data_IF_688908936288
#
_entry.id   IF_688908936288
#
_cell.length_a   1.000
_cell.length_b   1.000
_cell.length_c   1.000
_cell.angle_alpha   90.00
_cell.angle_beta   90.00
_cell.angle_gamma   90.00
#
_symmetry.space_group_name_H-M   'P 1'
#
loop_
_entity.id
_entity.type
_entity.pdbx_description
1 polymer ?
#
# COMPACT_ATOMS: atom_id res chain seq x y z
N UNK A 1 11.91 -31.23 -16.09
CA UNK A 1 11.12 -30.57 -15.34
C UNK A 1 11.65 -28.96 -15.69
N UNK A 2 10.89 -28.29 -16.24
CA UNK A 2 10.95 -27.05 -16.40
C UNK A 2 10.93 -26.00 -15.29
N UNK A 3 12.12 -25.60 -14.57
CA UNK A 3 12.28 -24.78 -13.05
C UNK A 3 12.20 -23.29 -13.82
N UNK A 4 11.82 -22.78 -14.24
CA UNK A 4 10.89 -21.76 -14.68
C UNK A 4 10.04 -21.00 -14.24
N UNK A 5 10.08 -20.04 -13.22
CA UNK A 5 9.04 -19.07 -12.60
C UNK A 5 8.21 -18.41 -13.50
N UNK A 6 7.41 -18.15 -13.61
CA UNK A 6 6.39 -17.17 -14.06
C UNK A 6 5.60 -16.51 -13.61
N UNK A 7 5.72 -14.75 -13.36
CA UNK A 7 5.51 -14.24 -12.74
C UNK A 7 3.91 -12.97 -13.59
N UNK A 8 2.74 -13.41 -13.07
CA UNK A 8 2.00 -11.82 -13.90
C UNK A 8 2.03 -10.89 -13.41
N UNK A 9 2.60 -9.62 -13.66
CA UNK A 9 2.13 -8.42 -13.26
C UNK A 9 3.57 -8.02 -12.60
N UNK A 10 4.36 -7.04 -12.79
CA UNK A 10 5.13 -6.60 -12.49
C UNK A 10 4.81 -4.72 -11.49
N UNK A 11 4.17 -5.27 -10.49
CA UNK A 11 3.90 -4.90 -9.79
C UNK A 11 4.85 -4.79 -7.93
N UNK A 12 4.51 -4.61 -7.20
CA UNK A 12 5.13 -4.27 -5.54
C UNK A 12 5.15 -6.18 -5.82
N UNK A 13 3.99 -6.45 -5.65
CA UNK A 13 4.09 -8.41 -5.80
C UNK A 13 4.88 -9.17 -6.42
N UNK A 14 5.04 -8.30 -7.66
CA UNK A 14 5.65 -9.35 -8.85
C UNK A 14 6.59 -9.04 -8.70
N UNK A 15 7.51 -7.83 -8.48
CA UNK A 15 8.88 -7.61 -8.12
C UNK A 15 9.81 -7.99 -7.59
N UNK A 16 8.80 -8.26 -5.83
CA UNK A 16 9.46 -8.55 -4.92
C UNK A 16 9.50 -10.57 -4.82
N UNK A 17 8.19 -10.82 -5.40
CA UNK A 17 8.32 -12.16 -5.97
C UNK A 17 9.81 -12.32 -6.52
N UNK A 18 10.08 -12.18 -7.98
CA UNK A 18 10.75 -12.17 -9.13
C UNK A 18 12.34 -12.33 -8.29
N UNK A 19 12.74 -11.04 -7.20
CA UNK A 19 13.99 -10.55 -6.67
C UNK A 19 13.82 -12.37 -5.85
N UNK A 20 13.23 -12.34 -4.75
CA UNK A 20 13.50 -13.64 -4.16
C UNK A 20 13.74 -14.81 -4.87
N UNK A 21 13.01 -15.30 -5.43
CA UNK A 21 12.50 -16.93 -6.44
C UNK A 21 14.44 -16.33 -7.58
N UNK A 22 14.47 -15.28 -7.98
CA UNK A 22 15.79 -15.23 -8.87
C UNK A 22 16.98 -15.28 -7.85
N UNK A 23 17.37 -15.05 -6.53
CA UNK A 23 17.98 -14.93 -5.82
C UNK A 23 18.39 -16.07 -5.01
N UNK A 24 16.97 -17.16 -5.04
CA UNK A 24 17.33 -18.45 -4.76
C UNK A 24 17.19 -19.82 -5.88
N UNK A 25 18.16 -19.11 -6.99
CA UNK A 25 18.38 -19.56 -8.25
C UNK A 25 17.77 -20.28 -9.69
N UNK A 26 16.22 -19.91 -9.35
CA UNK A 26 15.63 -20.06 -10.25
C UNK A 26 15.80 -18.88 -11.50
N UNK A 27 15.40 -19.61 -12.51
CA UNK A 27 14.93 -18.60 -13.97
C UNK A 27 13.64 -18.09 -13.23
N UNK A 28 13.20 -16.68 -13.76
CA UNK A 28 11.87 -15.60 -13.68
C UNK A 28 11.91 -14.92 -14.40
N UNK A 29 10.26 -15.24 -15.33
CA UNK A 29 10.13 -14.70 -16.34
C UNK A 29 9.06 -13.78 -15.70
N UNK A 30 8.93 -12.45 -15.90
CA UNK A 30 7.92 -11.54 -15.36
C UNK A 30 7.27 -10.93 -16.98
N UNK A 31 6.00 -11.22 -16.97
CA UNK A 31 5.27 -11.01 -17.48
C UNK A 31 4.35 -9.58 -17.27
N UNK A 32 4.51 -8.64 -18.09
CA UNK A 32 3.59 -6.80 -17.86
C UNK A 32 3.50 -6.67 -18.92
N UNK A 33 2.14 -6.27 -18.75
CA UNK A 33 1.59 -5.54 -20.00
C UNK A 33 1.65 -4.14 -20.21
N UNK A 34 2.56 -3.06 -19.44
CA UNK A 34 2.75 -2.25 -19.80
C UNK A 34 4.26 -2.65 -20.17
N UNK A 35 4.79 -1.51 -21.16
CA UNK A 35 4.00 0.04 -21.75
C UNK A 35 2.82 -0.71 -22.64
N UNK A 36 2.78 -1.59 -23.68
CA UNK A 36 2.39 -1.97 -23.97
C UNK A 36 0.50 -1.93 -24.31
N UNK A 37 0.04 -2.05 -23.34
CA UNK A 37 -1.39 -1.98 -22.64
C UNK A 37 -1.25 -1.10 -21.75
N UNK A 38 -1.53 0.28 -21.45
CA UNK A 38 -1.79 1.08 -20.37
C UNK A 38 -2.88 0.67 -19.38
N UNK A 39 -2.34 1.27 -18.42
CA UNK A 39 -3.61 1.42 -17.43
C UNK A 39 -3.80 2.82 -17.06
N UNK A 40 -4.95 2.92 -16.88
CA UNK A 40 -5.33 4.85 -16.50
C UNK A 40 -4.73 5.40 -15.45
N UNK A 41 -4.11 4.42 -14.22
CA UNK A 41 -3.22 5.03 -13.05
C UNK A 41 -1.36 5.45 -13.08
N UNK A 42 -1.08 4.13 -13.88
CA UNK A 42 0.08 4.02 -14.39
C UNK A 42 0.44 5.03 -15.50
N UNK A 43 1.99 5.55 -15.16
CA UNK A 43 2.41 6.73 -15.98
C UNK A 43 3.54 6.56 -17.01
N UNK A 44 4.33 5.17 -16.16
CA UNK A 44 5.70 4.53 -16.54
C UNK A 44 5.06 2.89 -17.16
N UNK A 45 6.08 2.97 -18.03
CA UNK A 45 6.69 1.18 -18.01
C UNK A 45 7.18 0.65 -16.87
N UNK A 46 7.55 1.20 -15.75
CA UNK A 46 8.55 0.95 -14.89
C UNK A 46 7.64 -0.16 -13.77
N UNK A 47 8.85 -1.05 -13.41
CA UNK A 47 8.14 -2.38 -12.67
C UNK A 47 7.58 -1.34 -10.91
N UNK A 48 7.15 -1.78 -10.19
CA UNK A 48 6.91 -1.46 -8.90
C UNK A 48 6.54 0.02 -9.02
N UNK A 49 5.83 0.24 -9.58
CA UNK A 49 5.18 2.15 -9.66
C UNK A 49 4.19 2.45 -9.37
N UNK A 50 4.35 3.01 -8.23
CA UNK A 50 3.28 4.15 -7.12
C UNK A 50 2.20 5.18 -7.87
N UNK A 51 1.46 4.11 -7.86
CA UNK A 51 0.37 4.98 -8.17
C UNK A 51 -0.97 6.19 -7.58
N UNK A 52 -1.25 5.71 -6.48
CA UNK A 52 -1.70 6.35 -5.39
C UNK A 52 -1.81 7.47 -4.16
N UNK A 53 0.01 6.82 -3.65
CA UNK A 53 0.97 7.28 -2.94
C UNK A 53 2.23 7.38 -2.72
N UNK A 54 3.00 8.11 -2.13
CA UNK A 54 4.35 7.63 -1.94
C UNK A 54 5.11 7.28 -0.77
N UNK A 55 3.82 6.86 -0.12
CA UNK A 55 4.20 6.39 1.17
C UNK A 55 3.24 4.98 1.11
N UNK A 56 5.10 3.97 2.26
CA UNK A 56 4.62 2.98 2.87
C UNK A 56 4.62 3.27 4.32
N UNK A 57 4.13 4.57 4.55
CA UNK A 57 2.86 4.33 5.85
C UNK A 57 4.25 4.98 7.02
N UNK A 58 3.80 4.31 8.55
CA UNK A 58 4.69 4.56 9.36
C UNK A 58 6.24 3.25 9.67
N UNK A 59 7.50 3.87 9.67
CA UNK A 59 8.45 3.06 9.62
C UNK A 59 8.94 2.66 11.39
N UNK A 60 8.30 2.75 12.48
CA UNK A 60 7.98 2.60 13.61
C UNK A 60 7.95 0.84 13.96
N UNK A 61 9.39 0.24 13.67
CA UNK A 61 9.36 -1.17 13.97
C UNK A 61 8.79 -1.14 15.52
N UNK A 62 8.77 -0.95 16.24
CA UNK A 62 8.41 -1.37 18.22
C UNK A 62 7.16 -0.85 18.66
N UNK A 63 6.46 -0.15 17.98
CA UNK A 63 5.17 0.53 18.50
C UNK A 63 3.93 0.32 16.97
N UNK A 64 4.27 -0.04 15.89
CA UNK A 64 3.35 0.08 14.46
C UNK A 64 3.54 -1.38 13.65
N UNK A 65 2.76 -2.22 13.48
CA UNK A 65 2.78 -3.43 12.85
C UNK A 65 2.81 -3.39 11.27
N UNK A 66 3.25 -2.04 10.63
CA UNK A 66 3.85 -1.93 9.52
C UNK A 66 4.82 -1.73 9.56
N UNK A 67 5.06 -0.98 10.51
CA UNK A 67 7.00 -0.57 10.56
C UNK A 67 7.88 -2.04 10.49
N UNK A 68 6.75 -3.32 12.03
CA UNK A 68 7.32 -4.56 11.76
C UNK A 68 7.50 -5.17 10.31
N UNK A 69 6.39 -4.95 9.83
CA UNK A 69 6.76 -5.79 8.31
C UNK A 69 7.47 -5.26 7.65
N UNK A 70 8.10 -3.67 7.68
CA UNK A 70 9.08 -3.37 7.10
C UNK A 70 10.32 -4.06 7.81
N UNK A 71 10.86 -4.18 8.90
CA UNK A 71 11.85 -4.84 9.20
C UNK A 71 11.92 -6.12 8.63
N UNK A 72 10.94 -7.07 8.91
CA UNK A 72 10.78 -8.36 8.30
C UNK A 72 11.24 -8.88 7.36
N UNK A 73 10.59 -7.74 6.42
CA UNK A 73 11.02 -7.63 4.94
C UNK A 73 12.25 -7.04 4.79
N UNK A 74 13.10 -6.19 5.50
CA UNK A 74 14.18 -6.03 5.47
C UNK A 74 15.48 -6.95 5.71
N UNK A 75 14.91 -8.01 7.00
CA UNK A 75 15.57 -8.99 7.47
C UNK A 75 15.78 -10.60 6.68
N UNK A 76 14.75 -10.50 5.78
CA UNK A 76 14.64 -11.21 4.11
C UNK A 76 15.25 -10.61 3.09
N UNK A 77 16.58 -9.43 3.20
CA UNK A 77 16.68 -8.83 2.02
C UNK A 77 15.87 -8.50 0.86
N UNK A 78 14.30 -8.41 0.94
CA UNK A 78 13.32 -7.56 0.34
C UNK A 78 13.87 -6.49 -0.28
N UNK A 79 14.01 -6.79 -1.97
CA UNK A 79 14.15 -5.68 -3.02
C UNK A 79 13.20 -4.23 -2.54
N UNK A 80 12.18 -4.41 -2.53
CA UNK A 80 10.99 -3.03 -2.63
C UNK A 80 11.41 -2.44 -1.13
N UNK A 81 11.83 -3.17 -0.02
CA UNK A 81 12.42 -2.14 0.94
C UNK A 81 13.73 -1.69 1.07
N UNK A 82 14.63 -2.44 0.02
CA UNK A 82 15.88 -1.78 -0.05
C UNK A 82 15.78 -0.36 -0.80
N UNK A 83 15.28 -0.60 -2.21
CA UNK A 83 14.90 0.48 -3.12
C UNK A 83 14.38 1.78 -2.24
N UNK A 84 13.15 1.11 -1.34
CA UNK A 84 12.33 2.36 -0.37
C UNK A 84 13.25 3.59 0.20
N UNK A 85 14.54 2.60 1.20
CA UNK A 85 15.23 3.43 2.19
C UNK A 85 16.46 4.48 0.76
N UNK A 86 16.60 3.86 -0.19
CA UNK A 86 17.69 4.46 -1.32
C UNK A 86 17.15 5.60 -1.39
N UNK A 87 15.88 5.50 -1.93
CA UNK A 87 14.98 6.95 -2.71
C UNK A 87 14.10 7.15 -1.38
N UNK A 88 14.13 7.40 0.18
CA UNK A 88 13.71 7.92 1.47
C UNK A 88 13.81 9.22 1.00
N UNK A 89 12.38 10.17 1.17
CA UNK A 89 12.32 11.24 1.49
C UNK A 89 11.61 11.63 3.00
N UNK A 90 12.40 12.54 3.38
CA UNK A 90 11.53 13.29 4.75
C UNK A 90 10.22 13.07 5.01
N UNK A 91 9.14 12.81 5.79
CA UNK A 91 8.22 12.22 6.10
C UNK A 91 7.76 12.10 7.91
N UNK A 92 8.63 12.51 8.11
CA UNK A 92 8.59 12.32 10.17
C UNK A 92 9.10 10.82 9.90
N UNK A 93 7.47 10.39 10.70
CA UNK A 93 7.82 8.74 11.22
C UNK A 93 7.19 7.95 10.30
N UNK A 94 7.01 8.12 8.78
CA UNK A 94 6.73 7.65 7.91
C UNK A 94 7.31 7.31 6.90
N UNK A 95 7.43 5.59 6.27
CA UNK A 95 8.97 6.27 4.95
C UNK A 95 7.86 6.40 3.76
N UNK A 96 8.20 7.14 3.10
CA UNK A 96 7.92 8.15 2.02
C UNK A 96 9.17 7.93 0.93
N UNK A 97 8.98 7.83 -0.51
CA UNK A 97 9.84 7.76 -1.09
C UNK A 97 9.53 8.86 -2.48
N UNK A 98 10.73 9.21 -3.22
CA UNK A 98 10.73 9.82 -4.30
C UNK A 98 10.09 8.40 -5.59
N UNK A 99 9.04 8.82 -6.11
CA UNK A 99 8.02 7.64 -6.64
C UNK A 99 8.59 7.02 -8.21
N UNK A 100 9.30 8.24 -8.55
CA UNK A 100 9.74 7.71 -10.05
C UNK A 100 11.71 6.75 -10.29
N UNK A 101 12.53 7.45 -9.28
CA UNK A 101 13.75 7.13 -9.08
C UNK A 101 13.56 6.01 -8.22
N UNK A 102 12.44 5.84 -7.29
CA UNK A 102 12.35 4.32 -6.56
C UNK A 102 11.96 3.38 -7.45
N UNK A 103 10.91 3.34 -9.07
CA UNK A 103 10.10 2.54 -9.62
C UNK A 103 11.31 2.69 -10.78
N UNK A 104 12.03 3.31 -11.23
CA UNK A 104 13.38 2.84 -12.26
C UNK A 104 14.66 2.19 -11.45
N UNK A 105 14.66 1.88 -10.27
CA UNK A 105 16.12 1.36 -9.40
C UNK A 105 15.29 0.34 -9.69
N UNK A 106 14.16 -0.13 -9.06
CA UNK A 106 13.54 -1.43 -9.01
C UNK A 106 13.51 -2.38 -10.28
N UNK A 107 12.99 -1.78 -11.15
CA UNK A 107 13.29 -2.15 -12.55
C UNK A 107 14.68 -2.08 -13.02
N UNK A 108 15.39 -1.16 -12.72
CA UNK A 108 17.00 -1.85 -13.19
C UNK A 108 17.19 -2.82 -12.16
N UNK A 109 17.31 -3.33 -10.80
CA UNK A 109 17.93 -3.79 -10.34
C UNK A 109 16.96 -5.36 -10.75
N UNK A 110 16.29 -5.37 -11.36
CA UNK A 110 15.79 -6.64 -11.81
C UNK A 110 16.10 -6.95 -13.42
N UNK A 111 16.36 -5.85 -14.13
CA UNK A 111 16.36 -6.27 -15.17
C UNK A 111 18.47 -6.44 -15.34
N UNK A 112 18.72 -6.29 -14.26
CA UNK A 112 20.11 -6.68 -14.11
C UNK A 112 20.57 -7.83 -13.53
N UNK A 113 19.65 -8.62 -13.09
CA UNK A 113 19.58 -9.84 -12.33
C UNK A 113 19.75 -11.19 -13.33
N UNK A 114 21.22 -11.98 -13.59
CA UNK A 114 21.21 -12.72 -14.64
C UNK A 114 20.21 -13.29 -14.70
N UNK A 115 18.92 -14.05 -13.77
CA UNK A 115 17.56 -15.23 -13.67
C UNK A 115 16.69 -14.44 -14.03
N UNK A 116 16.17 -13.01 -14.03
CA UNK A 116 15.02 -12.58 -14.50
C UNK A 116 15.23 -11.56 -16.11
N UNK A 117 13.69 -11.85 -16.48
CA UNK A 117 13.57 -11.58 -17.53
C UNK A 117 12.42 -11.03 -17.55
N UNK A 118 11.96 -9.58 -18.21
CA UNK A 118 11.15 -9.25 -18.18
C UNK A 118 10.37 -8.77 -19.84
N UNK A 119 8.90 -9.78 -19.55
CA UNK A 119 8.49 -9.84 -21.38
C UNK A 119 7.44 -9.11 -20.88
N UNK A 120 7.32 -8.11 -22.08
CA UNK A 120 6.32 -6.80 -22.07
C UNK A 120 5.06 -7.24 -22.93
N UNK A 121 4.47 -8.66 -22.04
CA UNK A 121 2.87 -9.46 -23.12
C UNK A 121 2.16 -9.04 -21.58
N UNK A 122 0.87 -9.09 -22.58
CA UNK A 122 -0.33 -9.23 -21.62
C UNK A 122 -0.99 -10.77 -21.73
N UNK A 123 -1.12 -11.40 -20.25
CA UNK A 123 -1.72 -12.70 -20.00
C UNK A 123 -2.91 -12.40 -20.27
N UNK A 124 -3.76 -13.01 -20.62
CA UNK A 124 -5.51 -12.91 -20.67
C UNK A 124 -5.84 -14.23 -20.24
N UNK A 125 -5.21 -15.43 -19.79
CA UNK A 125 -6.15 -16.54 -19.51
C UNK A 125 -5.26 -17.40 -17.95
N UNK A 126 -5.64 -18.20 -18.01
CA UNK A 126 -4.62 -18.67 -16.80
C UNK A 126 -4.45 -20.01 -17.23
N UNK A 127 -2.91 -19.97 -16.45
CA UNK A 127 -2.09 -21.28 -17.79
C UNK A 127 -2.29 -22.55 -17.05
N UNK A 128 -2.28 -23.53 -17.66
CA UNK A 128 -2.87 -24.69 -17.65
C UNK A 128 -1.97 -25.93 -17.16
N UNK A 129 -0.77 -25.15 -17.14
CA UNK A 129 0.47 -25.87 -16.55
C UNK A 129 1.95 -24.82 -16.15
N UNK A 130 3.02 -25.60 -15.42
CA UNK A 130 4.17 -24.83 -15.53
C UNK A 130 4.18 -24.12 -13.82
N UNK A 131 4.82 -23.46 -13.66
CA UNK A 131 4.78 -22.80 -12.18
C UNK A 131 4.77 -21.39 -12.19
N UNK A 132 3.68 -21.08 -11.79
CA UNK A 132 2.74 -19.27 -11.64
C UNK A 132 2.43 -18.40 -10.68
N UNK A 133 2.78 -17.40 -10.46
CA UNK A 133 2.25 -16.27 -9.82
C UNK A 133 1.42 -15.09 -10.08
N UNK A 134 0.54 -15.21 -9.82
CA UNK A 134 -0.85 -14.04 -10.45
C UNK A 134 -0.11 -12.94 -9.24
N UNK A 135 0.25 -11.94 -9.83
CA UNK A 135 0.57 -10.93 -9.29
C UNK A 135 0.19 -9.27 -9.59
N UNK A 136 -1.05 -9.46 -10.66
CA UNK A 136 -1.61 -8.38 -11.24
C UNK A 136 -1.98 -7.04 -10.17
N UNK A 137 -2.23 -7.25 -8.98
CA UNK A 137 -2.97 -5.95 -7.92
C UNK A 137 -4.16 -5.32 -8.49
N UNK A 138 -4.45 -4.82 -8.19
CA UNK A 138 -6.12 -4.11 -8.25
C UNK A 138 -6.05 -3.90 -9.99
N UNK A 139 -5.50 -3.84 -10.65
CA UNK A 139 -5.52 -3.10 -11.98
C UNK A 139 -5.32 -4.06 -12.92
N UNK A 140 -5.85 -5.65 -12.59
CA UNK A 140 -6.12 -6.85 -13.38
C UNK A 140 -6.57 -6.38 -14.67
N UNK A 141 -5.86 -7.25 -15.98
CA UNK A 141 -6.72 -6.84 -16.99
C UNK A 141 -8.15 -7.50 -17.21
N UNK A 142 -8.80 -6.72 -18.00
CA UNK A 142 -10.14 -7.46 -18.45
C UNK A 142 -9.98 -8.92 -18.60
N UNK A 143 -9.47 -9.34 -19.50
CA UNK A 143 -9.14 -10.66 -20.23
C UNK A 143 -8.90 -11.90 -19.00
N UNK A 144 -7.97 -11.19 -17.94
CA UNK A 144 -7.38 -12.30 -16.96
C UNK A 144 -8.63 -12.10 -16.13
N UNK A 145 -8.81 -10.96 -16.01
CA UNK A 145 -10.03 -10.93 -14.50
C UNK A 145 -11.00 -11.71 -15.09
N UNK A 146 -11.75 -12.14 -16.16
CA UNK A 146 -12.43 -12.99 -16.27
C UNK A 146 -12.11 -14.66 -16.66
N UNK A 147 -11.21 -14.76 -16.86
CA UNK A 147 -10.35 -16.21 -16.93
C UNK A 147 -10.22 -16.37 -14.98
N UNK A 148 -9.95 -15.70 -14.51
CA UNK A 148 -10.41 -15.71 -12.96
C UNK A 148 -11.54 -15.96 -12.13
N UNK A 149 -12.17 -15.45 -12.42
CA UNK A 149 -13.66 -15.29 -12.19
C UNK A 149 -14.44 -16.57 -12.85
N UNK A 150 -14.23 -16.96 -13.76
CA UNK A 150 -14.54 -18.41 -14.64
C UNK A 150 -13.91 -19.10 -14.24
N UNK A 151 -12.83 -19.28 -13.38
CA UNK A 151 -12.18 -20.33 -12.72
C UNK A 151 -12.37 -20.68 -11.18
N UNK A 152 -12.61 -19.15 -10.45
CA UNK A 152 -13.33 -19.34 -8.96
C UNK A 152 -14.90 -19.23 -8.86
N UNK A 153 -15.60 -19.38 -10.03
CA UNK A 153 -17.22 -19.29 -9.90
C UNK A 153 -17.24 -18.05 -9.25
N UNK A 154 -16.80 -17.52 -9.22
CA UNK A 154 -17.07 -15.56 -8.55
C UNK A 154 -17.06 -14.86 -9.20
N UNK A 155 -18.23 -13.99 -9.42
CA UNK A 155 -17.90 -11.95 -9.86
C UNK A 155 -16.67 -11.94 -9.22
N UNK A 156 -15.59 -11.23 -9.41
CA UNK A 156 -15.01 -11.00 -8.65
C UNK A 156 -15.27 -10.05 -7.63
N UNK A 157 -14.54 -9.90 -6.36
CA UNK A 157 -14.83 -9.27 -5.30
C UNK A 157 -13.94 -7.45 -5.78
N UNK A 158 -15.10 -6.52 -6.18
CA UNK A 158 -14.34 -5.26 -6.46
C UNK A 158 -14.61 -4.40 -4.90
N UNK A 159 -13.85 -3.52 -5.01
CA UNK A 159 -13.81 -1.99 -4.01
C UNK A 159 -13.41 -1.34 -5.04
N UNK A 160 -13.99 -0.44 -3.92
CA UNK A 160 -13.59 0.80 -4.66
C UNK A 160 -12.44 1.72 -3.87
N UNK A 161 -11.29 2.35 -4.34
CA UNK A 161 -10.24 2.89 -3.94
C UNK A 161 -9.85 4.30 -4.69
N UNK A 162 -10.19 5.49 -3.85
CA UNK A 162 -9.82 6.48 -4.24
C UNK A 162 -8.34 7.11 -4.01
N UNK A 163 -7.95 8.04 -5.30
CA UNK A 163 -6.60 8.86 -5.01
C UNK A 163 -6.29 9.43 -4.57
N UNK A 164 -5.63 10.64 -3.98
CA UNK A 164 -5.80 12.01 -3.61
C UNK A 164 -4.81 13.08 -4.70
N UNK A 165 -5.24 14.02 -4.58
CA UNK A 165 -4.56 15.17 -5.50
C UNK A 165 -3.12 15.23 -5.36
N UNK A 166 -2.21 15.72 -6.18
CA UNK A 166 -1.18 16.23 -5.85
C UNK A 166 -0.57 17.87 -6.47
N UNK A 167 -0.12 18.78 -5.89
CA UNK A 167 -0.30 20.19 -5.94
C UNK A 167 1.11 20.50 -6.28
N UNK A 168 1.81 21.70 -7.11
CA UNK A 168 2.71 22.33 -6.97
C UNK A 168 3.21 22.90 -6.29
N UNK A 169 4.20 22.87 -5.48
CA UNK A 169 4.89 23.65 -4.21
C UNK A 169 5.07 25.41 -4.90
N UNK A 170 5.07 25.93 -5.45
CA UNK A 170 5.09 27.12 -6.06
C UNK A 170 3.83 27.51 -6.17
N UNK A 171 2.81 27.06 -6.23
CA UNK A 171 1.53 27.52 -6.17
C UNK A 171 0.73 27.43 -4.66
N UNK A 172 1.29 26.97 -3.27
CA UNK A 172 0.96 27.13 -2.18
C UNK A 172 1.66 28.54 -1.56
N UNK A 173 0.53 29.11 -1.01
CA UNK A 173 1.03 30.40 -0.50
C UNK A 173 1.14 29.94 1.08
N UNK A 174 2.75 30.28 1.03
CA UNK A 174 3.26 30.14 2.20
C UNK A 174 3.31 31.24 3.46
N UNK A 175 2.67 32.20 3.18
CA UNK A 175 1.89 33.29 4.26
C UNK A 175 0.91 32.76 4.95
N UNK A 176 0.52 31.48 5.20
CA UNK A 176 -0.62 31.12 5.17
C UNK A 176 -0.68 29.81 5.85
N UNK A 177 0.02 29.05 4.90
CA UNK A 177 0.86 27.56 5.19
C UNK A 177 2.08 27.93 5.71
N UNK A 178 2.46 26.76 6.53
CA UNK A 178 3.64 26.51 7.39
C UNK A 178 4.38 25.34 7.71
N UNK A 179 5.46 25.07 7.40
CA UNK A 179 6.21 23.53 7.70
C UNK A 179 6.20 23.19 9.11
N UNK A 180 5.83 21.57 9.27
CA UNK A 180 5.62 21.00 10.41
C UNK A 180 5.40 19.92 10.32
N UNK A 181 6.16 18.87 11.23
CA UNK A 181 5.57 17.35 11.19
C UNK A 181 4.67 17.64 12.85
N UNK A 182 3.51 16.83 12.90
CA UNK A 182 2.84 17.02 14.17
C UNK A 182 3.88 16.09 15.40
N UNK A 183 3.55 17.34 16.27
CA UNK A 183 4.40 16.88 17.60
C UNK A 183 6.53 17.51 16.70
N UNK A 184 6.74 17.92 16.45
CA UNK A 184 8.00 17.71 15.91
C UNK A 184 8.91 16.48 15.91
N UNK A 185 7.82 15.81 15.25
CA UNK A 185 8.29 14.05 14.95
C UNK A 185 9.63 13.90 13.89
N UNK A 186 10.72 13.40 14.48
CA UNK A 186 11.70 13.48 13.58
C UNK A 186 13.19 13.51 14.43
N UNK A 187 14.18 13.29 13.87
CA UNK A 187 15.58 13.17 14.49
C UNK A 187 16.17 14.35 13.46
N UNK A 188 15.97 15.12 12.46
CA UNK A 188 16.43 16.08 11.62
C UNK A 188 15.30 17.19 11.23
N UNK A 189 15.79 18.11 11.23
CA UNK A 189 15.03 19.33 11.30
C UNK A 189 14.18 19.50 10.09
N UNK A 190 14.46 18.59 9.09
CA UNK A 190 14.03 18.72 7.62
C UNK A 190 12.90 16.45 7.74
N UNK A 191 12.94 15.97 8.80
CA UNK A 191 11.89 15.40 9.38
C UNK A 191 11.13 16.11 10.03
N UNK A 192 11.39 17.29 11.20
CA UNK A 192 10.30 18.27 11.49
C UNK A 192 9.62 19.00 10.81
N UNK A 193 10.28 19.62 9.41
CA UNK A 193 9.49 20.34 8.72
C UNK A 193 9.37 19.70 7.56
N UNK A 194 8.77 18.20 7.77
CA UNK A 194 8.14 17.32 6.54
C UNK A 194 7.09 17.87 5.85
N UNK A 195 6.33 18.38 6.41
CA UNK A 195 4.64 18.78 6.20
C UNK A 195 4.27 20.37 5.60
N UNK A 196 4.03 20.36 4.79
CA UNK A 196 3.25 22.05 5.34
C UNK A 196 1.67 21.43 5.37
N UNK A 197 1.51 22.54 6.26
CA UNK A 197 0.33 22.64 7.41
C UNK A 197 -0.92 23.94 6.93
N UNK A 198 -1.83 23.74 6.52
CA UNK A 198 -2.91 24.93 6.01
C UNK A 198 -3.86 25.19 6.91
N UNK A 199 -4.03 25.82 7.81
CA UNK A 199 -4.99 26.05 9.02
C UNK A 199 -5.94 26.86 8.43
N UNK A 200 -7.32 26.23 9.31
CA UNK A 200 -8.85 26.69 8.52
C UNK A 200 -9.42 27.24 9.86
N UNK A 201 -10.03 27.97 10.09
CA UNK A 201 -11.00 28.52 10.78
C UNK A 201 -11.67 27.95 10.89
N UNK A 202 -12.71 27.98 12.06
CA UNK A 202 -14.18 27.56 11.60
C UNK A 202 -15.38 27.62 10.63
N UNK A 203 -15.63 28.47 10.37
CA UNK A 203 -16.20 28.73 9.68
C UNK A 203 -15.77 28.38 8.10
N UNK A 204 -14.44 28.77 7.85
CA UNK A 204 -13.97 28.46 6.33
C UNK A 204 -13.99 26.57 6.67
N UNK A 205 -13.48 25.75 7.92
CA UNK A 205 -13.98 24.41 7.57
C UNK A 205 -15.67 23.84 7.47
N UNK A 206 -16.80 25.18 7.70
CA UNK A 206 -18.08 24.24 7.73
C UNK A 206 -18.34 24.92 5.89
N UNK A 207 -18.04 26.17 5.78
CA UNK A 207 -17.84 26.57 4.42
C UNK A 207 -17.02 25.17 3.21
N UNK A 208 -16.17 25.10 3.50
CA UNK A 208 -15.61 23.61 3.03
C UNK A 208 -16.16 22.39 2.71
N UNK A 209 -16.34 21.71 3.87
CA UNK A 209 -17.67 21.02 4.30
C UNK A 209 -18.84 21.17 3.65
N UNK A 210 -19.59 21.70 3.22
CA UNK A 210 -21.07 22.48 2.83
C UNK A 210 -20.02 22.21 1.09
N UNK A 211 -19.53 22.40 0.95
CA UNK A 211 -19.21 22.54 -0.70
C UNK A 211 -18.68 21.20 -0.77
N UNK A 212 -18.15 20.43 -0.08
CA UNK A 212 -17.34 18.83 -0.45
C UNK A 212 -18.79 17.55 -0.26
N UNK A 213 -19.41 18.21 0.13
CA UNK A 213 -20.71 17.43 0.14
C UNK A 213 -21.57 17.71 -0.78
N UNK A 214 -21.67 19.06 -1.45
CA UNK A 214 -22.87 19.34 -2.64
C UNK A 214 -21.89 19.32 -3.69
N UNK A 215 -20.35 18.64 -4.23
CA UNK A 215 -19.92 18.51 -5.20
C UNK A 215 -20.52 17.46 -5.84
N UNK A 216 -20.04 17.99 -7.14
CA UNK A 216 -20.55 16.79 -8.24
C UNK A 216 -19.41 15.91 -7.78
N UNK A 217 -19.97 14.25 -7.82
CA UNK A 217 -18.98 12.93 -7.58
C UNK A 217 -19.41 12.11 -9.25
N UNK A 218 -18.68 11.11 -8.94
CA UNK A 218 -18.78 10.49 -10.00
C UNK A 218 -19.84 9.49 -9.18
N UNK A 219 -20.55 8.82 -9.98
CA UNK A 219 -22.01 7.74 -9.55
C UNK A 219 -21.33 6.58 -9.86
N UNK A 220 -21.62 5.50 -9.55
CA UNK A 220 -21.38 4.11 -9.80
C UNK A 220 -22.52 3.42 -10.50
N UNK A 221 -22.46 2.77 -11.56
CA UNK A 221 -23.17 2.26 -12.41
C UNK A 221 -24.09 1.47 -11.29
N UNK A 222 -25.14 1.42 -11.94
CA UNK A 222 -26.60 0.75 -11.34
C UNK A 222 -26.12 -0.92 -11.21
N UNK A 223 -26.10 -1.64 -10.15
CA UNK A 223 -26.04 -2.99 -9.39
C UNK A 223 -24.53 -2.99 -8.97
N UNK A 224 -23.89 -2.00 -8.98
CA UNK A 224 -21.92 -1.78 -8.20
C UNK A 224 -22.62 -1.27 -6.92
N UNK A 225 -22.33 -2.58 -5.57
CA UNK A 225 -23.10 -2.41 -4.46
C UNK A 225 -21.52 -2.47 -3.60
N UNK A 226 -20.39 -2.37 -4.36
CA UNK A 226 -18.96 -2.26 -3.78
C UNK A 226 -18.94 -1.17 -2.52
N UNK A 227 -18.78 -2.01 -1.92
CA UNK A 227 -17.86 -1.31 -0.64
C UNK A 227 -16.61 -0.19 -0.80
N UNK A 228 -16.73 0.94 0.19
CA UNK A 228 -15.46 1.46 0.09
C UNK A 228 -14.29 0.72 0.88
N UNK A 229 -13.09 0.57 1.13
CA UNK A 229 -11.78 0.34 1.88
C UNK A 229 -11.65 1.33 2.91
N UNK A 230 -11.73 1.28 4.22
CA UNK A 230 -11.98 2.15 5.12
C UNK A 230 -10.55 2.99 5.30
N UNK A 231 -9.78 2.38 4.99
CA UNK A 231 -8.21 3.10 4.78
C UNK A 231 -8.03 4.02 3.38
N UNK A 232 -8.96 3.95 2.62
CA UNK A 232 -8.82 5.11 1.70
C UNK A 232 -10.35 5.55 1.28
N UNK A 233 -10.79 5.63 2.01
CA UNK A 233 -12.43 6.36 1.81
C UNK A 233 -12.08 7.75 1.46
N UNK A 234 -12.86 8.03 0.28
CA UNK A 234 -13.35 9.44 -0.46
C UNK A 234 -13.48 10.40 0.61
N UNK A 235 -13.34 11.36 0.91
CA UNK A 235 -13.08 12.63 1.77
C UNK A 235 -14.37 13.32 2.02
N UNK A 236 -15.37 13.24 0.99
CA UNK A 236 -16.75 13.09 0.85
C UNK A 236 -17.56 12.26 1.75
N UNK A 237 -17.25 10.83 1.45
CA UNK A 237 -17.73 10.08 2.44
C UNK A 237 -17.62 10.05 3.70
N UNK A 238 -16.27 10.01 4.14
CA UNK A 238 -15.73 10.70 5.18
C UNK A 238 -16.68 11.93 6.05
N UNK A 239 -17.19 12.79 5.15
CA UNK A 239 -17.79 14.14 5.83
C UNK A 239 -19.23 13.58 5.97
N UNK A 240 -19.65 12.38 5.02
CA UNK A 240 -21.45 12.17 4.44
C UNK A 240 -21.96 11.75 6.18
N UNK A 241 -20.62 10.60 7.12
CA UNK A 241 -19.96 10.20 8.63
C UNK A 241 -20.43 11.28 9.12
N UNK A 242 -20.52 12.32 9.31
CA UNK A 242 -20.68 13.70 9.90
C UNK A 242 -19.44 14.54 10.11
N UNK A 243 -20.36 15.72 10.13
CA UNK A 243 -19.29 16.72 9.74
C UNK A 243 -18.24 17.20 10.56
N UNK A 244 -18.20 16.46 11.81
CA UNK A 244 -16.54 16.81 12.46
C UNK A 244 -16.15 15.53 12.31
N UNK A 245 -16.09 14.84 11.69
CA UNK A 245 -15.76 13.54 10.98
C UNK A 245 -13.97 13.56 10.96
N UNK A 246 -13.82 14.48 9.86
CA UNK A 246 -12.78 14.77 9.11
C UNK A 246 -11.59 15.87 9.98
N UNK A 247 -12.42 16.47 10.93
CA UNK A 247 -11.10 17.20 12.33
C UNK A 247 -10.60 16.13 13.00
N UNK A 248 -11.29 14.84 13.29
CA UNK A 248 -10.64 14.17 14.12
C UNK A 248 -10.00 13.05 13.49
N UNK A 249 -10.04 12.72 11.93
CA UNK A 249 -9.36 12.16 10.78
C UNK A 249 -8.09 13.20 10.55
N UNK A 250 -8.27 13.02 9.13
CA UNK A 250 -7.28 13.44 7.69
C UNK A 250 -7.41 14.98 8.70
N UNK A 251 -7.89 16.01 8.97
CA UNK A 251 -8.26 17.60 8.70
C UNK A 251 -7.68 17.59 10.45
N UNK A 252 -7.57 16.56 11.46
CA UNK A 252 -6.91 16.92 12.86
C UNK A 252 -5.76 18.04 12.91
N UNK A 253 -6.47 19.30 13.53
CA UNK A 253 -5.03 20.37 14.23
C UNK A 253 -4.01 20.13 15.70
N UNK A 254 -4.27 18.89 16.21
CA UNK A 254 -3.79 18.14 17.18
C UNK A 254 -2.24 18.08 16.80
N UNK A 255 -1.34 19.07 17.78
CA UNK A 255 0.54 18.41 17.30
C UNK A 255 0.49 19.67 16.86
N UNK A 256 -0.17 20.61 16.04
CA UNK A 256 0.22 21.57 15.83
C UNK A 256 0.52 22.78 16.08
N UNK A 257 1.75 23.83 15.62
CA UNK A 257 1.40 25.16 16.35
C UNK A 257 1.56 26.03 14.73
N UNK A 258 0.73 27.16 15.04
CA UNK A 258 0.90 28.08 13.93
C UNK A 258 1.77 29.15 14.05
N UNK A 259 2.57 29.50 13.49
CA UNK A 259 3.97 30.16 13.93
C UNK A 259 3.43 31.48 13.17
N UNK A 260 2.39 31.85 12.11
CA UNK A 260 1.93 32.82 11.59
C UNK A 260 1.11 33.74 13.00
N UNK A 261 0.42 32.73 13.54
CA UNK A 261 -0.58 32.72 14.84
C UNK A 261 -0.87 31.99 15.70
N UNK A 262 0.69 31.71 16.69
CA UNK A 262 0.87 31.42 17.80
C UNK A 262 0.15 31.07 18.95
N UNK A 263 -1.09 32.33 18.82
CA UNK A 263 -2.04 32.35 20.24
C UNK A 263 -3.12 31.64 19.77
N UNK A 264 -3.71 31.40 18.67
CA UNK A 264 -4.38 31.19 17.92
C UNK A 264 -4.23 29.31 17.45
N UNK A 265 -5.42 28.87 18.16
CA UNK A 265 -5.19 27.48 17.50
C UNK A 265 -6.05 27.20 16.20
N UNK A 266 -5.76 26.19 15.74
CA UNK A 266 -6.70 26.12 13.98
C UNK A 266 -7.98 25.42 14.46
N UNK A 267 -8.76 25.49 14.17
CA UNK A 267 -9.61 24.74 14.10
C UNK A 267 -9.82 23.22 13.38
N UNK A 268 -9.07 23.21 12.07
CA UNK A 268 -8.79 22.13 11.51
C UNK A 268 -7.15 22.10 10.45
N UNK A 269 -6.98 21.52 10.13
CA UNK A 269 -5.45 21.45 9.47
C UNK A 269 -5.25 20.59 8.33
N UNK A 270 -5.61 20.56 7.11
CA UNK A 270 -5.20 20.00 5.92
C UNK A 270 -3.18 19.75 5.90
N UNK A 271 -3.05 18.90 5.81
CA UNK A 271 -1.43 18.07 5.55
C UNK A 271 -1.66 18.02 4.06
N UNK A 272 0.25 18.67 3.58
CA UNK A 272 0.49 18.37 2.42
C UNK A 272 2.21 17.66 2.47
N UNK A 273 2.22 16.68 1.86
CA UNK A 273 3.55 15.81 2.27
C UNK A 273 4.33 15.75 0.58
N UNK A 274 5.49 15.48 1.04
CA UNK A 274 6.45 16.01 -0.46
C UNK A 274 6.40 14.72 -0.96
N UNK A 275 6.24 14.80 -2.14
CA UNK A 275 5.75 13.95 -3.08
C UNK A 275 6.73 13.46 -4.44
N UNK A 276 8.08 14.27 -4.32
CA UNK A 276 9.44 14.36 -4.84
C UNK A 276 10.42 14.71 -3.81
N UNK A 277 11.57 14.42 -4.32
CA UNK A 277 12.96 14.18 -3.76
C UNK A 277 13.58 16.07 -4.32
N UNK A 278 12.86 16.58 -5.06
CA UNK A 278 12.59 18.03 -5.10
C UNK A 278 12.40 18.73 -4.70
N UNK A 279 10.86 18.36 -4.03
CA UNK A 279 10.51 19.38 -3.16
C UNK A 279 9.17 20.04 -4.01
N UNK A 280 9.27 19.80 -5.23
CA UNK A 280 8.30 20.45 -6.20
C UNK A 280 7.01 20.01 -6.37
N UNK A 281 6.62 19.28 -5.45
CA UNK A 281 5.16 18.56 -5.86
C UNK A 281 4.65 17.99 -3.92
N UNK A 282 3.79 18.18 -4.34
CA UNK A 282 2.93 17.69 -2.30
C UNK A 282 1.70 17.04 -2.93
N UNK A 283 1.38 16.36 -2.04
CA UNK A 283 0.48 15.02 -2.11
C UNK A 283 -0.74 15.49 -0.39
N UNK A 284 -2.10 16.19 -1.16
CA UNK A 284 -2.71 16.63 -0.26
C UNK A 284 -2.95 14.98 0.62
N UNK A 285 -2.89 15.06 1.87
CA UNK A 285 -2.63 13.94 2.69
C UNK A 285 -4.23 13.49 3.26
N UNK A 286 -4.54 12.69 3.24
CA UNK A 286 -6.25 12.34 3.12
C UNK A 286 -7.08 12.40 2.23
N UNK A 287 -6.94 13.35 1.39
CA UNK A 287 -7.99 13.63 0.02
C UNK A 287 -8.19 12.82 -0.54
N UNK A 288 -7.70 11.51 -1.05
CA UNK A 288 -8.55 10.33 -1.82
C UNK A 288 -10.11 11.20 -2.07
N UNK A 289 -10.61 11.16 -3.23
CA UNK A 289 -11.65 11.72 -3.46
C UNK A 289 -12.47 10.70 -4.45
N UNK A 290 -13.83 11.00 -5.11
CA UNK A 290 -14.69 10.66 -6.36
C UNK A 290 -15.16 12.08 -6.83
N UNK A 291 -15.05 13.00 -6.13
CA UNK A 291 -15.37 14.17 -7.05
C UNK A 291 -14.62 14.35 -8.07
N UNK A 292 -15.71 14.96 -9.52
CA UNK A 292 -15.80 15.04 -10.80
C UNK A 292 -14.20 16.18 -10.58
N UNK A 293 -13.16 16.20 -12.02
CA UNK A 293 -12.16 17.30 -11.86
C UNK A 293 -12.65 18.48 -11.83
N UNK A 294 -13.44 19.31 -12.11
CA UNK A 294 -13.73 20.30 -11.93
C UNK A 294 -14.27 20.81 -10.42
N UNK A 295 -15.11 19.64 -9.91
CA UNK A 295 -15.65 20.25 -8.47
C UNK A 295 -14.06 19.96 -7.48
N UNK A 296 -13.45 19.06 -7.93
CA UNK A 296 -12.12 19.17 -6.76
C UNK A 296 -11.46 20.27 -7.13
N UNK A 297 -11.05 20.97 -8.21
CA UNK A 297 -10.69 22.14 -8.10
C UNK A 297 -10.85 23.01 -7.43
N UNK A 298 -12.57 23.15 -7.59
CA UNK A 298 -13.72 24.51 -6.87
C UNK A 298 -13.59 24.38 -5.45
N UNK A 299 -13.49 23.21 -4.97
CA UNK A 299 -13.44 22.47 -3.11
C UNK A 299 -11.95 22.74 -2.45
N UNK A 300 -10.88 22.47 -3.38
CA UNK A 300 -9.86 22.58 -2.41
C UNK A 300 -8.99 23.42 -2.79
N UNK A 301 -9.36 24.70 -3.91
CA UNK A 301 -8.88 26.08 -3.68
C UNK A 301 -9.96 26.58 -2.86
N UNK A 302 -10.73 25.88 -1.41
CA UNK A 302 -11.26 27.04 -0.49
C UNK A 302 -10.11 26.73 0.43
N UNK A 303 -9.71 25.73 0.18
CA UNK A 303 -8.18 25.56 2.03
C UNK A 303 -7.28 26.94 1.83
N UNK A 304 -7.08 27.19 2.87
CA UNK A 304 -6.43 28.33 3.15
C UNK A 304 -5.17 28.12 2.74
N UNK A 305 -4.15 28.94 1.92
CA UNK A 305 -2.76 28.39 1.21
C UNK A 305 -3.19 27.79 -0.01
N UNK A 306 -3.90 27.18 -0.58
CA UNK A 306 -4.26 26.44 -1.43
C UNK A 306 -5.45 27.38 -3.20
N UNK A 307 -5.55 28.98 -2.69
CA UNK A 307 -6.68 29.38 -3.36
C UNK A 307 -5.80 29.52 -4.66
N UNK A 308 -4.42 29.68 -5.17
CA UNK A 308 -3.95 29.80 -5.70
C UNK A 308 -3.67 28.23 -6.84
N UNK A 309 -3.73 26.73 -6.02
CA UNK A 309 -3.25 25.49 -6.39
C UNK A 309 -3.14 25.59 -7.65
N UNK A 310 -2.58 25.23 -8.36
CA UNK A 310 -2.10 24.44 -9.70
C UNK A 310 -2.09 22.62 -9.05
N UNK A 311 -2.52 21.66 -9.56
CA UNK A 311 -2.36 20.65 -9.37
C UNK A 311 -1.96 20.06 -10.19
N UNK A 312 -0.69 19.08 -10.31
CA UNK A 312 -0.07 17.98 -10.98
C UNK A 312 -0.65 16.66 -11.59
N UNK A 313 -1.54 16.61 -10.57
CA UNK A 313 -2.74 15.35 -11.05
C UNK A 313 -4.02 15.92 -9.93
N UNK A 314 -4.68 15.33 -10.49
CA UNK A 314 -6.31 15.18 -9.48
C UNK A 314 -6.27 13.86 -8.73
N UNK A 315 -7.31 13.85 -8.30
CA UNK A 315 -7.80 12.39 -7.48
C UNK A 315 -8.39 11.60 -8.37
N UNK A 316 -8.72 10.59 -8.36
CA UNK A 316 -10.10 9.63 -9.19
C UNK A 316 -10.16 8.53 -7.97
N UNK A 317 -11.24 7.85 -8.32
CA UNK A 317 -11.80 6.64 -7.70
C UNK A 317 -11.56 5.31 -8.79
N UNK A 318 -11.28 4.68 -8.70
CA UNK A 318 -10.86 3.37 -9.32
C UNK A 318 -11.43 2.43 -8.97
N UNK A 319 -11.97 1.30 -9.00
CA UNK A 319 -12.47 -0.20 -9.06
C UNK A 319 -11.15 -1.06 -8.91
N UNK A 320 -10.97 -1.64 -7.87
CA UNK A 320 -9.78 -2.62 -7.59
C UNK A 320 -10.76 -4.01 -7.58
N UNK A 321 -9.65 -4.76 -7.76
CA UNK A 321 -10.56 -6.48 -8.03
C UNK A 321 -9.56 -6.85 -6.95
N UNK A 322 -9.85 -8.22 -6.42
CA UNK A 322 -9.61 -9.19 -5.39
C UNK A 322 -10.26 -10.54 -5.58
N UNK A 323 -9.52 -11.45 -5.08
CA UNK A 323 -10.40 -12.55 -4.39
C UNK A 323 -10.83 -12.86 -3.44
N UNK A 324 -11.99 -14.11 -3.02
CA UNK A 324 -12.21 -14.08 -2.01
C UNK A 324 -11.47 -15.43 -1.04
N UNK A 325 -9.66 -14.97 -1.20
CA UNK A 325 -8.45 -15.78 -0.67
C UNK A 325 -9.04 -17.19 0.49
N UNK A 326 -9.49 -16.72 1.24
CA UNK A 326 -10.24 -17.70 2.36
C UNK A 326 -10.37 -18.84 1.60
N UNK A 327 -11.49 -18.79 0.86
CA UNK A 327 -12.07 -20.23 0.36
C UNK A 327 -10.69 -20.63 -0.66
N UNK A 328 -10.25 -19.82 -1.67
CA UNK A 328 -9.90 -20.14 -2.77
C UNK A 328 -8.31 -20.54 -2.90
N UNK A 329 -7.59 -19.84 -1.57
CA UNK A 329 -6.33 -20.20 -1.57
C UNK A 329 -6.05 -21.30 -0.30
N UNK A 330 -4.96 -22.29 -0.71
CA UNK A 330 -4.38 -23.00 0.43
C UNK A 330 -2.88 -21.68 1.54
N UNK A 331 -2.24 -22.85 2.26
CA UNK A 331 -1.49 -22.03 3.12
C UNK A 331 -0.74 -21.57 2.49
N UNK A 332 -0.05 -22.09 1.17
CA UNK A 332 0.86 -21.81 0.55
C UNK A 332 0.97 -20.57 -0.78
N UNK A 333 -0.57 -20.03 -0.53
CA UNK A 333 -0.89 -19.09 -1.51
C UNK A 333 -1.34 -19.75 -2.48
N UNK A 334 -1.31 -21.16 -3.19
CA UNK A 334 -1.76 -21.72 -4.14
C UNK A 334 -3.02 -21.76 -4.44
N UNK A 335 -3.77 -21.70 -5.68
CA UNK A 335 -5.25 -21.78 -5.67
C UNK A 335 -5.56 -23.24 -5.61
N UNK A 336 -6.58 -23.66 -4.68
CA UNK A 336 -7.04 -24.80 -4.62
C UNK A 336 -7.14 -26.11 -6.17
N UNK A 337 -8.37 -25.14 -6.86
CA UNK A 337 -8.39 -25.85 -8.04
C UNK A 337 -6.99 -25.81 -9.03
N UNK A 338 -5.95 -25.36 -9.16
CA UNK A 338 -5.41 -25.26 -9.81
C UNK A 338 -3.84 -25.31 -8.95
N UNK A 339 -2.94 -25.84 -8.67
CA UNK A 339 -1.93 -25.73 -7.34
C UNK A 339 -0.72 -25.23 -7.97
N UNK A 340 -0.80 -25.47 -9.42
CA UNK A 340 0.43 -24.90 -10.47
C UNK A 340 0.25 -23.33 -10.17
N UNK A 341 -0.79 -22.80 -9.85
CA UNK A 341 -0.93 -21.18 -9.44
C UNK A 341 -0.80 -20.77 -8.21
N UNK A 342 0.27 -19.86 -8.17
CA UNK A 342 -0.40 -19.07 -6.69
C UNK A 342 -0.79 -17.65 -7.01
N UNK A 343 -1.38 -17.02 -6.09
CA UNK A 343 -1.67 -15.46 -6.04
C UNK A 343 -0.73 -14.82 -5.07
N UNK A 344 -0.95 -13.31 -5.09
CA UNK A 344 -0.19 -12.66 -4.53
C UNK A 344 -0.24 -11.07 -4.60
N UNK A 345 0.22 -10.32 -3.34
CA UNK A 345 -0.49 -8.95 -3.34
C UNK A 345 -1.51 -8.73 -3.16
N UNK A 346 -2.16 -7.57 -3.73
CA UNK A 346 -3.60 -6.70 -3.44
C UNK A 346 -4.63 -7.66 -3.94
N UNK A 347 -4.17 -8.52 -4.88
CA UNK A 347 -5.37 -9.31 -5.52
C UNK A 347 -5.72 -10.30 -4.56
N UNK A 348 -4.97 -10.80 -3.47
CA UNK A 348 -5.36 -11.19 -2.69
C UNK A 348 -5.97 -10.71 -1.39
N UNK A 349 -6.40 -9.62 -1.49
CA UNK A 349 -7.41 -9.00 -0.11
C UNK A 349 -6.27 -8.36 0.74
N UNK A 350 -4.91 -8.19 0.60
CA UNK A 350 -4.24 -7.25 1.54
C UNK A 350 -4.13 -6.11 0.90
N UNK A 351 -4.03 -5.43 1.64
CA UNK A 351 -4.30 -3.72 1.22
C UNK A 351 -3.07 -3.16 1.68
N UNK A 352 -2.54 -2.28 0.77
CA UNK A 352 -1.17 -1.83 0.99
C UNK A 352 -0.03 -2.26 0.15
N UNK A 353 0.66 -0.93 -0.07
CA UNK A 353 2.23 -1.37 -1.11
C UNK A 353 2.97 -2.58 -0.39
N UNK A 354 3.41 -1.94 0.94
CA UNK A 354 4.10 -3.61 2.00
C UNK A 354 3.76 -4.48 2.02
N UNK A 355 2.00 -4.65 2.36
CA UNK A 355 1.48 -5.52 2.16
C UNK A 355 1.34 -6.25 1.03
N UNK A 356 1.37 -5.92 0.29
CA UNK A 356 1.39 -6.53 -1.45
C UNK A 356 2.92 -7.34 -1.90
N UNK A 357 3.79 -6.21 -1.32
CA UNK A 357 5.27 -7.10 -1.97
C UNK A 357 5.36 -7.87 -0.48
N UNK A 358 5.23 -8.18 0.71
CA UNK A 358 5.39 -8.74 1.38
C UNK A 358 5.03 -10.24 1.11
N UNK A 359 3.72 -10.30 0.67
CA UNK A 359 2.92 -11.37 0.11
C UNK A 359 3.75 -11.78 -1.22
N UNK A 360 4.52 -10.95 -1.88
CA UNK A 360 5.11 -10.90 -3.00
C UNK A 360 6.41 -12.23 -2.63
N UNK A 361 7.09 -11.70 -1.43
CA UNK A 361 8.24 -12.18 -0.91
C UNK A 361 7.81 -13.21 -0.36
N UNK A 362 7.06 -13.79 0.25
CA UNK A 362 6.35 -15.40 0.55
C UNK A 362 6.33 -16.22 -0.74
N UNK A 363 5.55 -15.32 -1.46
CA UNK A 363 5.48 -16.54 -2.83
C UNK A 363 6.18 -16.58 -3.74
N UNK A 364 7.11 -15.85 -3.72
CA UNK A 364 8.33 -15.98 -4.62
C UNK A 364 9.43 -17.06 -3.94
N UNK A 365 9.56 -16.92 -2.19
CA UNK A 365 10.51 -17.90 -1.50
C UNK A 365 9.01 -19.34 -1.68
N UNK A 366 8.16 -18.90 -1.39
CA UNK A 366 7.54 -20.44 -1.60
C UNK A 366 7.75 -21.26 -2.89
N UNK A 367 7.23 -20.73 -4.04
CA UNK A 367 7.78 -20.89 -5.48
C UNK A 367 9.04 -21.91 -5.65
N UNK A 368 9.58 -21.00 -5.18
CA UNK A 368 11.46 -21.62 -5.49
C UNK A 368 11.47 -22.62 -4.62
N UNK A 369 11.19 -22.88 -3.64
CA UNK A 369 11.56 -23.87 -2.41
C UNK A 369 11.00 -25.00 -3.37
N UNK A 370 9.65 -25.17 -3.80
CA UNK A 370 8.43 -25.98 -4.54
C UNK A 370 9.41 -26.26 -5.57
N UNK A 371 9.78 -25.50 -6.00
CA UNK A 371 10.42 -26.19 -7.90
C UNK A 371 12.03 -26.73 -7.56
N UNK A 372 12.49 -26.48 -6.49
CA UNK A 372 13.96 -26.60 -6.19
C UNK A 372 13.75 -28.01 -5.23
N UNK A 373 12.70 -28.11 -4.41
CA UNK A 373 12.87 -29.27 -4.34
C UNK A 373 12.84 -29.55 -2.58
N UNK A 374 13.01 -27.82 -1.88
CA UNK A 374 13.27 -27.85 -1.02
C UNK A 374 12.23 -27.65 0.42
N UNK A 375 12.05 -28.17 1.34
CA UNK A 375 11.40 -28.02 2.68
C UNK A 375 10.60 -26.84 2.59
N UNK A 376 8.97 -26.52 2.01
CA UNK A 376 8.11 -25.33 2.75
C UNK A 376 7.70 -25.33 3.89
N UNK A 377 8.52 -24.11 4.07
CA UNK A 377 8.44 -23.90 5.84
C UNK A 377 7.47 -22.67 6.00
N UNK A 378 5.89 -22.95 6.46
CA UNK A 378 5.24 -22.06 6.48
C UNK A 378 5.86 -20.60 7.60
N UNK A 379 5.76 -18.94 7.04
CA UNK A 379 6.44 -18.40 7.62
C UNK A 379 5.17 -18.50 9.59
N UNK A 380 5.65 -18.02 10.77
CA UNK A 380 5.13 -17.88 12.25
C UNK A 380 4.32 -16.76 11.91
N UNK A 381 3.16 -17.63 12.55
CA UNK A 381 2.06 -16.81 12.89
C UNK A 381 2.18 -15.31 13.87
N UNK A 382 3.17 -15.71 14.32
CA UNK A 382 3.44 -14.70 15.53
C UNK A 382 4.55 -13.73 14.74
N UNK A 383 4.45 -13.56 13.53
CA UNK A 383 5.24 -12.79 12.70
C UNK A 383 4.10 -11.63 11.98
N UNK A 384 4.20 -10.49 11.41
CA UNK A 384 3.84 -9.97 10.87
C UNK A 384 2.86 -10.47 9.51
N UNK A 385 4.03 -10.84 8.50
CA UNK A 385 4.21 -11.43 7.39
C UNK A 385 3.06 -12.88 7.95
N UNK A 386 3.53 -13.92 8.73
CA UNK A 386 2.64 -14.94 8.93
C UNK A 386 1.14 -14.98 9.32
N UNK A 387 0.91 -13.75 10.07
CA UNK A 387 -0.49 -12.65 10.39
C UNK A 387 -0.86 -12.93 8.73
N UNK A 388 -0.69 -12.16 8.17
CA UNK A 388 -1.37 -11.50 6.90
C UNK A 388 -1.26 -12.97 6.29
N UNK A 389 -0.76 -13.74 6.05
CA UNK A 389 -0.98 -14.90 4.90
C UNK A 389 -1.42 -15.45 5.76
N UNK A 390 -2.19 -16.00 7.12
CA UNK A 390 -2.79 -16.39 7.80
C UNK A 390 -4.38 -16.01 7.64
N UNK A 391 -4.49 -14.45 7.87
CA UNK A 391 -5.87 -13.60 7.62
C UNK A 391 -5.73 -14.01 5.98
N UNK A 392 -5.57 -14.60 4.91
CA UNK A 392 -5.78 -14.28 3.89
C UNK A 392 -5.99 -15.94 3.44
N UNK A 393 -5.46 -16.88 4.06
CA UNK A 393 -5.29 -18.05 3.82
C UNK A 393 -6.23 -19.12 4.40
N UNK A 394 -7.49 -18.53 5.32
CA UNK A 394 -8.53 -19.38 6.35
C UNK A 394 -8.64 -18.35 7.49
N UNK A 395 -7.66 -17.52 7.77
CA UNK A 395 -8.18 -16.85 9.12
C UNK A 395 -8.97 -16.09 9.33
N UNK A 396 -9.53 -15.68 8.38
CA UNK A 396 -10.50 -14.73 8.03
C UNK A 396 -11.81 -15.25 7.55
N UNK A 397 -13.44 -14.74 8.45
CA UNK A 397 -14.51 -15.19 7.40
C UNK A 397 -14.99 -14.63 6.44
N UNK A 398 -14.49 -16.13 5.22
CA UNK A 398 -15.19 -15.86 4.07
C UNK A 398 -16.38 -15.14 4.00
N UNK A 399 -17.37 -15.01 4.42
CA UNK A 399 -18.92 -14.47 3.87
C UNK A 399 -18.54 -12.48 4.30
N UNK A 400 -17.48 -12.23 5.38
CA UNK A 400 -17.28 -11.04 5.53
C UNK A 400 -16.24 -10.44 5.51
N UNK A 401 -15.13 -11.18 4.36
CA UNK A 401 -14.07 -10.84 4.34
C UNK A 401 -13.73 -9.66 3.12
N UNK A 402 -12.61 -8.54 3.45
CA UNK A 402 -12.88 -7.50 3.01
C UNK A 402 -10.84 -7.41 3.00
N UNK A 403 -10.46 -6.64 1.80
CA UNK A 403 -9.38 -6.24 2.21
C UNK A 403 -8.54 -5.52 3.30
N UNK A 404 -7.60 -6.06 3.48
CA UNK A 404 -6.75 -5.72 5.38
C UNK A 404 -5.60 -5.18 5.29
N UNK A 405 -5.26 -4.37 5.99
CA UNK A 405 -3.82 -4.02 6.23
C UNK A 405 -3.02 -4.52 7.38
N UNK A 406 -1.98 -4.99 7.17
CA UNK A 406 -1.03 -5.02 8.64
C UNK A 406 -1.12 -4.49 10.00
N UNK A 407 -2.26 -4.53 11.03
CA UNK A 407 -2.52 -4.65 12.19
C UNK A 407 -2.16 -5.59 13.40
N UNK A 408 -1.92 -4.92 14.53
CA UNK A 408 -1.92 -5.93 15.59
C UNK A 408 -3.31 -6.62 16.49
N UNK A 409 -4.34 -6.62 15.58
CA UNK A 409 -5.48 -7.54 15.85
C UNK A 409 -5.69 -8.56 14.99
N UNK A 410 -4.36 -9.09 14.24
CA UNK A 410 -3.98 -10.10 13.18
C UNK A 410 -3.17 -10.95 13.98
N UNK A 411 -2.59 -10.44 15.39
CA UNK A 411 -1.91 -11.19 15.62
C UNK A 411 -2.17 -12.39 16.05
N UNK A 412 -1.71 -13.62 16.85
CA UNK A 412 -2.02 -13.91 18.30
C UNK A 412 -2.14 -13.13 19.45
N UNK A 413 -2.86 -13.49 20.60
CA UNK A 413 -3.06 -12.96 21.64
C UNK A 413 -1.44 -13.24 22.24
N UNK A 414 -1.44 -11.90 23.63
CA UNK A 414 -0.11 -12.53 24.59
C UNK A 414 -1.20 -12.36 25.60
N UNK A 415 -0.79 -13.52 26.62
CA UNK A 415 -1.53 -13.66 27.69
C UNK A 415 -0.94 -12.81 29.02
N UNK A 416 -1.60 -12.30 30.29
CA UNK A 416 -0.81 -11.30 30.95
C UNK A 416 -0.72 -10.04 30.72
N UNK A 417 -0.60 -9.35 29.62
CA UNK A 417 -0.65 -7.95 29.06
C UNK A 417 -1.89 -7.15 29.40
N UNK A 418 -1.33 -5.82 30.17
CA UNK A 418 -2.61 -4.91 30.48
C UNK A 418 -3.13 -4.35 29.61
N UNK A 419 -4.74 -4.75 29.49
CA UNK A 419 -5.48 -4.05 28.30
C UNK A 419 -5.45 -2.46 28.48
N UNK A 420 -6.18 -2.03 27.31
CA UNK A 420 -6.72 -0.37 27.81
C UNK A 420 -6.00 0.50 26.73
N UNK A 421 -5.86 1.79 27.24
CA UNK A 421 -4.81 2.80 26.84
C UNK A 421 -3.68 3.04 27.04
N UNK A 422 -3.82 2.60 28.58
CA UNK A 422 -2.41 2.69 29.60
C UNK A 422 -1.17 1.30 29.37
N UNK A 423 -1.64 0.52 28.89
CA UNK A 423 -1.06 -0.44 28.64
C UNK A 423 -0.62 -0.74 27.32
N UNK A 424 -1.06 0.14 26.33
CA UNK A 424 -1.10 -0.10 24.71
C UNK A 424 0.50 -0.27 23.94
N UNK A 425 1.51 0.44 24.69
CA UNK A 425 3.01 0.84 24.41
C UNK A 425 3.35 -0.50 25.02
N UNK A 426 3.28 -0.84 26.10
CA UNK A 426 3.85 -2.41 26.23
C UNK A 426 3.57 -3.28 25.70
N UNK A 427 2.26 -3.73 25.41
CA UNK A 427 1.97 -4.27 24.65
C UNK A 427 2.05 -4.77 23.21
N UNK A 428 2.33 -3.29 22.86
CA UNK A 428 2.97 -3.43 21.00
C UNK A 428 4.12 -3.41 21.20
N UNK A 429 4.72 -3.23 21.59
CA UNK A 429 6.42 -3.83 21.81
C UNK A 429 6.55 -5.51 22.56
N UNK A 430 5.74 -6.08 23.61
CA UNK A 430 5.64 -7.07 23.13
C UNK A 430 5.47 -8.30 22.06
N UNK A 431 4.49 -7.54 21.17
CA UNK A 431 3.72 -7.87 19.72
C UNK A 431 5.26 -8.24 19.42
N UNK A 432 5.72 -6.85 18.98
CA UNK A 432 7.38 -6.57 17.88
C UNK A 432 8.31 -7.54 18.13
N UNK A 433 8.62 -7.73 19.86
CA UNK A 433 9.68 -8.94 20.26
C UNK A 433 9.63 -9.97 19.95
N UNK A 434 8.35 -10.55 20.02
CA UNK A 434 7.68 -11.67 19.93
C UNK A 434 8.46 -12.36 18.27
N UNK A 435 7.63 -11.17 17.54
CA UNK A 435 7.42 -11.26 15.84
C UNK A 435 8.78 -11.41 15.46
N UNK A 436 9.79 -10.44 15.67
CA UNK A 436 10.86 -10.13 15.72
C UNK A 436 12.24 -11.64 15.92
N UNK A 437 11.37 -12.21 16.87
CA UNK A 437 12.69 -13.53 17.49
C UNK A 437 11.98 -14.74 16.40
N UNK A 438 10.75 -14.55 16.15
CA UNK A 438 10.08 -15.60 15.76
C UNK A 438 10.61 -15.17 14.17
N UNK A 439 10.30 -14.62 13.56
CA UNK A 439 10.82 -14.26 12.27
C UNK A 439 12.52 -14.58 11.77
N UNK A 440 13.36 -13.92 12.86
CA UNK A 440 14.88 -14.13 12.66
C UNK A 440 14.55 -16.12 12.92
N UNK A 441 14.62 -16.98 13.84
CA UNK A 441 14.80 -18.14 13.73
C UNK A 441 13.99 -18.60 12.59
N UNK A 442 12.87 -18.36 11.81
CA UNK A 442 12.08 -18.82 10.61
C UNK A 442 13.30 -18.78 9.51
N UNK A 443 13.78 -17.36 9.46
CA UNK A 443 14.95 -17.05 7.82
C UNK A 443 16.21 -18.15 8.47
N UNK A 444 16.52 -18.18 9.23
CA UNK A 444 18.20 -18.96 9.57
C UNK A 444 17.40 -20.22 9.58
N UNK A 445 16.37 -21.00 9.67
CA UNK A 445 16.00 -22.19 9.55
C UNK A 445 15.64 -22.49 8.31
N UNK A 446 15.24 -21.50 7.37
CA UNK A 446 14.91 -21.39 5.80
C UNK A 446 16.15 -21.59 5.01
N UNK A 447 17.28 -20.32 5.58
CA UNK A 447 18.59 -20.17 4.63
C UNK A 447 19.52 -21.31 5.13
N UNK A 448 19.87 -21.93 5.97
CA UNK A 448 20.58 -23.00 6.85
C UNK A 448 19.81 -24.63 5.78
N UNK A 449 18.70 -24.47 5.42
CA UNK A 449 18.23 -25.70 4.67
C UNK A 449 18.30 -25.88 2.91
N UNK A 450 18.29 -24.18 2.51
CA UNK A 450 18.78 -23.44 1.04
C UNK A 450 19.99 -23.58 0.78
N UNK A 451 20.85 -24.07 1.93
CA UNK A 451 22.65 -24.28 1.32
C UNK A 451 22.76 -25.82 1.92
N UNK A 452 22.04 -26.86 1.87
CA UNK A 452 22.03 -27.95 1.62
C UNK A 452 21.63 -28.49 0.59
#
# INVERSE_FOLDING_TARGET
MDKTLHIIGGGMAGSEAAWQAANMGLQVVIHEMRPKVATFAHRTGHLAEMVCSNSFRSDDDEQNAVGLLHWEMRAADGLIMQMAQKHRLPAGGALAVDRDPFAESVTAALMAHPNVTVDYTEITELPDSGHWIIATGPLTSEGLGRAIAAETGTDALAFFDAIAPIVYADSIDMSVAWEQSRYDKGETEAEQKAYINCPMTRDQYEAFIDALLAADKTEFHEGETAGYFDGCLPIEVMAERGRETLRFGPMKPVGLTNPHQPDLKPYAVVQLRRDNALGTLYNIVGFQTKMRYGAQTAVFKMIPGLQDASFARLGGIHRNTFINSPTLLDDQMRLRSRPHIRFAGQITGVEGYVESAAMGLLAGRMAAAEILGQPLISPPQDSAMGALIHHITGGAEAKTFQPMNVNFGLFRPIDGLKGGRRGRKDRYKAYTDRAKAAWTAWLDGSNAMAAQ
#
